data_IF_381148030824
#
_entry.id   IF_381148030824
#
_cell.length_a   1.000
_cell.length_b   1.000
_cell.length_c   1.000
_cell.angle_alpha   90.00
_cell.angle_beta   90.00
_cell.angle_gamma   90.00
#
_symmetry.space_group_name_H-M   'P 1'
#
loop_
_entity.id
_entity.type
_entity.pdbx_description
1 polymer ?
#
# COMPACT_ATOMS: atom_id res chain seq x y z
N UNK A 1 14.28 -2.90 10.54
CA UNK A 1 14.42 -1.24 9.99
C UNK A 1 13.24 -0.66 10.30
N UNK A 2 11.99 -1.67 9.32
CA UNK A 2 10.52 -0.87 9.48
C UNK A 2 10.00 -0.48 10.76
N UNK A 3 9.93 -1.44 11.57
CA UNK A 3 9.39 -1.58 12.92
C UNK A 3 10.14 0.40 13.48
N UNK A 4 11.44 0.37 13.48
CA UNK A 4 12.01 0.96 14.29
C UNK A 4 12.05 2.40 13.68
N UNK A 5 11.65 2.66 12.34
CA UNK A 5 11.14 3.55 11.34
C UNK A 5 9.46 4.01 11.75
N UNK A 6 8.72 3.20 11.57
CA UNK A 6 6.99 3.84 12.38
C UNK A 6 7.12 4.24 13.44
N UNK A 7 7.70 3.81 14.45
CA UNK A 7 7.95 4.12 16.30
C UNK A 7 8.57 5.24 16.08
N UNK A 8 9.34 6.19 15.26
CA UNK A 8 10.13 7.28 14.77
C UNK A 8 9.03 8.23 14.43
N UNK A 9 8.38 7.81 13.75
CA UNK A 9 7.53 8.28 12.92
C UNK A 9 6.27 9.22 13.60
N UNK A 10 5.91 8.03 14.52
CA UNK A 10 4.65 8.01 15.45
C UNK A 10 5.47 8.86 17.00
N UNK A 11 6.12 8.43 17.62
CA UNK A 11 6.83 9.52 18.08
C UNK A 11 7.14 10.63 18.38
N UNK A 12 7.33 11.08 16.76
CA UNK A 12 7.51 12.62 16.07
C UNK A 12 6.43 13.43 16.11
N UNK A 13 5.26 12.61 16.68
CA UNK A 13 3.77 13.17 16.65
C UNK A 13 3.08 13.16 14.85
N UNK A 14 3.85 12.10 13.73
CA UNK A 14 3.47 12.02 12.81
C UNK A 14 2.19 10.86 13.05
N UNK A 15 0.76 11.25 13.07
CA UNK A 15 -0.34 10.17 13.02
C UNK A 15 -0.80 9.61 12.02
N UNK A 16 -1.39 8.83 11.80
CA UNK A 16 -1.78 8.12 11.07
C UNK A 16 -2.54 7.00 11.26
N UNK A 17 -3.99 6.57 10.56
CA UNK A 17 -4.44 5.40 10.66
C UNK A 17 -4.50 3.92 10.36
N UNK A 18 -3.33 3.85 9.28
CA UNK A 18 -3.28 3.00 8.31
C UNK A 18 -2.35 2.94 7.92
N UNK A 19 -1.48 1.41 7.97
CA UNK A 19 -0.40 0.92 7.36
C UNK A 19 -0.70 0.23 5.93
N UNK A 20 -0.15 1.01 4.63
CA UNK A 20 -0.07 0.45 3.75
C UNK A 20 1.33 -0.22 3.18
N UNK A 21 1.22 -1.34 2.57
CA UNK A 21 2.46 -2.04 2.17
C UNK A 21 1.80 -2.85 1.01
N UNK A 22 3.26 -3.10 0.24
CA UNK A 22 2.71 -4.03 -0.92
C UNK A 22 3.57 -5.32 -0.37
N UNK A 23 3.23 -6.35 -1.90
CA UNK A 23 3.24 -7.70 -1.10
C UNK A 23 4.63 -8.05 -0.79
N UNK A 24 5.96 -7.23 -1.06
CA UNK A 24 7.41 -7.81 -0.62
C UNK A 24 7.11 -7.41 1.21
N UNK A 25 6.29 -6.82 1.95
CA UNK A 25 6.41 -6.27 3.00
C UNK A 25 5.17 -7.41 3.77
N UNK A 26 4.14 -7.55 3.24
CA UNK A 26 2.94 -8.82 3.59
C UNK A 26 3.11 -9.92 4.16
N UNK A 27 3.91 -9.69 5.33
CA UNK A 27 4.22 -10.48 6.86
C UNK A 27 3.51 -10.87 7.75
N UNK A 28 3.93 -11.78 8.76
CA UNK A 28 3.29 -11.95 9.85
C UNK A 28 3.79 -10.69 10.55
N UNK A 29 5.22 -10.31 11.09
CA UNK A 29 5.92 -9.49 11.46
C UNK A 29 5.15 -8.11 10.98
N UNK A 30 5.06 -7.49 9.84
CA UNK A 30 3.91 -6.19 9.68
C UNK A 30 3.13 -6.36 10.04
N UNK A 31 2.10 -7.15 10.29
CA UNK A 31 0.90 -7.40 10.36
C UNK A 31 0.83 -7.00 12.25
N UNK A 32 2.05 -7.88 13.00
CA UNK A 32 2.12 -7.44 14.75
C UNK A 32 2.56 -6.29 14.77
N UNK A 33 3.71 -5.71 13.92
CA UNK A 33 3.93 -3.96 14.31
C UNK A 33 2.92 -3.01 13.71
N UNK A 34 1.79 -3.59 12.66
CA UNK A 34 0.59 -2.85 12.59
C UNK A 34 -0.13 -3.02 14.30
N UNK A 35 -0.60 -3.90 14.67
CA UNK A 35 -1.08 -3.71 16.05
C UNK A 35 -0.35 -3.14 17.29
N UNK A 36 0.89 -3.15 17.12
CA UNK A 36 1.71 -2.88 18.38
C UNK A 36 1.67 -1.46 18.31
N UNK A 37 1.35 -1.10 16.89
CA UNK A 37 1.04 0.39 16.47
C UNK A 37 -0.12 0.87 16.52
N UNK A 38 -0.79 0.21 16.75
CA UNK A 38 -2.48 0.57 16.95
C UNK A 38 -2.69 1.20 15.38
N UNK A 39 -2.63 0.55 14.45
CA UNK A 39 -2.69 0.93 12.89
C UNK A 39 -3.64 -0.21 11.91
N UNK A 40 -4.19 0.16 11.75
CA UNK A 40 -5.04 -1.06 10.28
C UNK A 40 -4.46 -0.98 9.45
N UNK A 41 -3.76 -2.45 9.29
CA UNK A 41 -3.08 -2.81 7.68
C UNK A 41 -3.59 -3.29 6.96
N UNK A 42 -3.44 -2.49 5.69
CA UNK A 42 -4.07 -3.25 4.38
C UNK A 42 -2.39 -3.12 3.75
N UNK A 43 -2.26 -4.47 3.54
CA UNK A 43 -1.15 -5.26 2.94
C UNK A 43 -1.25 -6.01 1.75
N UNK A 44 -1.01 -5.77 0.68
CA UNK A 44 -1.30 -6.78 -0.66
C UNK A 44 -0.10 -8.14 -0.09
N UNK A 45 -0.49 -9.15 -0.34
CA UNK A 45 -0.33 -10.49 -0.09
C UNK A 45 0.46 -11.33 -1.03
N UNK A 46 1.56 -12.07 -0.88
CA UNK A 46 1.86 -12.82 -1.70
C UNK A 46 1.28 -14.37 -1.84
N UNK A 47 1.04 -15.02 -2.92
CA UNK A 47 0.39 -15.66 -2.78
C UNK A 47 0.91 -17.49 -2.56
N UNK A 48 1.89 -17.63 -1.27
CA UNK A 48 2.57 -17.98 -0.32
C UNK A 48 2.05 -19.31 0.68
N UNK A 49 2.74 -19.83 1.12
CA UNK A 49 2.54 -21.09 2.41
C UNK A 49 2.03 -20.48 3.21
N UNK A 50 2.38 -19.44 3.70
CA UNK A 50 1.61 -19.11 5.08
C UNK A 50 -0.11 -19.17 5.13
N UNK A 51 -0.42 -19.73 6.03
CA UNK A 51 -1.94 -20.80 6.74
C UNK A 51 -2.47 -19.40 7.23
N UNK A 52 -4.10 -19.62 7.00
CA UNK A 52 -4.81 -18.93 7.43
C UNK A 52 -6.11 -20.19 8.02
N UNK A 53 -6.73 -19.66 9.00
CA UNK A 53 -7.82 -20.46 9.91
C UNK A 53 -8.93 -19.83 9.10
N UNK A 54 -9.78 -20.96 8.79
CA UNK A 54 -10.99 -20.83 8.21
C UNK A 54 -11.84 -21.53 8.96
N UNK A 55 -12.84 -20.87 9.25
CA UNK A 55 -13.65 -20.97 10.68
C UNK A 55 -15.03 -21.56 9.56
N UNK A 56 -15.24 -22.50 9.72
CA UNK A 56 -16.55 -22.95 8.60
C UNK A 56 -17.88 -23.51 10.04
N UNK A 57 -18.76 -23.05 9.97
CA UNK A 57 -20.36 -23.63 10.56
C UNK A 57 -20.80 -24.47 9.62
N UNK A 58 -20.97 -25.98 10.91
CA UNK A 58 -22.18 -26.86 9.79
C UNK A 58 -22.52 -27.44 10.96
N UNK A 59 -23.93 -26.62 10.87
CA UNK A 59 -25.00 -26.48 11.87
C UNK A 59 -23.99 -25.84 13.26
N UNK A 60 -24.39 -26.77 14.02
CA UNK A 60 -23.71 -26.49 16.20
C UNK A 60 -22.35 -26.33 15.94
N UNK A 61 -21.71 -27.38 15.23
CA UNK A 61 -20.25 -27.38 14.96
C UNK A 61 -19.11 -26.52 14.53
N UNK A 62 -18.72 -25.83 14.86
CA UNK A 62 -17.37 -25.13 14.14
C UNK A 62 -16.21 -26.05 13.67
N UNK A 63 -16.09 -26.21 12.39
CA UNK A 63 -14.87 -26.56 11.56
C UNK A 63 -13.55 -25.60 10.93
N UNK A 64 -12.33 -25.45 11.70
CA UNK A 64 -11.40 -24.83 11.77
C UNK A 64 -10.51 -25.84 10.57
N UNK A 65 -9.95 -25.14 9.01
CA UNK A 65 -9.02 -25.72 8.32
C UNK A 65 -8.07 -24.68 8.30
N UNK A 66 -6.74 -25.06 8.60
CA UNK A 66 -5.84 -24.12 8.00
C UNK A 66 -5.41 -24.55 6.53
N UNK A 67 -5.44 -23.08 5.81
CA UNK A 67 -5.16 -23.18 4.67
C UNK A 67 -4.41 -22.06 3.94
N UNK A 68 -3.43 -22.43 2.87
CA UNK A 68 -3.20 -21.16 2.72
C UNK A 68 -3.35 -20.82 1.64
N UNK A 69 -3.71 -19.48 0.94
CA UNK A 69 -4.24 -18.75 -0.01
C UNK A 69 -4.51 -19.18 -1.13
N UNK A 70 -3.89 -20.01 -2.43
CA UNK A 70 -4.31 -20.80 -2.79
C UNK A 70 -4.95 -21.68 -2.42
N UNK A 71 -4.79 -22.29 -1.63
CA UNK A 71 -5.97 -23.31 -0.70
C UNK A 71 -7.41 -22.68 -0.35
N UNK A 72 -7.54 -21.38 0.09
CA UNK A 72 -8.51 -20.76 0.29
C UNK A 72 -9.26 -19.82 -1.11
N UNK A 73 -8.39 -19.97 -2.04
CA UNK A 73 -9.16 -19.37 -3.16
C UNK A 73 -9.75 -21.08 -4.05
N UNK A 74 -9.07 -22.00 -3.92
CA UNK A 74 -9.94 -22.72 -4.28
C UNK A 74 -11.16 -23.50 -3.99
N UNK A 75 -11.28 -23.49 -2.66
CA UNK A 75 -12.14 -23.66 -1.58
C UNK A 75 -13.70 -23.25 -1.38
N UNK A 76 -13.09 -21.14 -1.20
CA UNK A 76 -14.22 -20.48 -1.10
C UNK A 76 -14.53 -19.56 -2.37
N UNK A 77 -12.97 -19.06 -3.23
CA UNK A 77 -13.19 -17.91 -3.85
C UNK A 77 -13.59 -18.06 -5.15
N UNK A 78 -13.02 -18.92 -5.97
CA UNK A 78 -12.66 -19.38 -7.64
C UNK A 78 -14.23 -19.20 -8.29
N UNK A 79 -15.40 -19.22 -7.48
CA UNK A 79 -16.52 -19.86 -8.24
C UNK A 79 -17.34 -18.64 -7.45
N UNK A 80 -17.36 -17.71 -6.70
CA UNK A 80 -18.06 -16.89 -5.97
C UNK A 80 -18.04 -14.87 -5.69
N UNK A 81 -17.19 -14.69 -7.03
CA UNK A 81 -16.85 -13.25 -7.46
C UNK A 81 -17.91 -12.66 -7.56
N UNK A 82 -17.69 -11.13 -7.02
CA UNK A 82 -18.82 -10.58 -6.93
C UNK A 82 -18.08 -9.16 -7.25
N UNK A 83 -19.23 -8.37 -8.26
CA UNK A 83 -18.83 -7.07 -9.22
C UNK A 83 -18.80 -6.10 -8.04
N UNK A 84 -17.70 -5.25 -8.28
CA UNK A 84 -17.35 -4.01 -6.83
C UNK A 84 -18.27 -2.76 -7.83
N UNK A 85 -19.10 -2.38 -7.19
CA UNK A 85 -19.91 -1.22 -7.94
C UNK A 85 -18.84 -0.10 -8.38
N UNK A 86 -19.15 0.60 -9.78
CA UNK A 86 -18.58 1.15 -10.09
C UNK A 86 -17.10 1.52 -10.80
N UNK A 87 -16.28 -0.09 -10.74
CA UNK A 87 -15.23 -0.61 -11.25
C UNK A 87 -15.03 -1.77 -11.78
N UNK A 88 -14.17 -1.57 -12.47
CA UNK A 88 -13.74 -2.79 -13.89
C UNK A 88 -13.33 -4.36 -13.14
N UNK A 89 -13.49 -4.32 -11.55
CA UNK A 89 -13.40 -5.28 -11.12
C UNK A 89 -14.45 -6.23 -10.42
N UNK A 90 -14.10 -7.36 -9.92
CA UNK A 90 -14.78 -8.37 -8.84
C UNK A 90 -14.00 -8.86 -7.59
N UNK A 91 -14.37 -8.92 -6.88
CA UNK A 91 -13.76 -9.12 -5.47
C UNK A 91 -14.73 -10.77 -4.98
N UNK A 92 -13.89 -10.95 -3.83
CA UNK A 92 -14.51 -11.88 -2.82
C UNK A 92 -14.07 -11.70 -1.31
N UNK A 93 -14.78 -11.32 -0.49
CA UNK A 93 -14.12 -11.21 0.85
C UNK A 93 -14.11 -12.65 1.72
N UNK A 94 -13.27 -12.67 2.64
CA UNK A 94 -13.05 -14.38 3.39
C UNK A 94 -12.51 -13.76 4.94
N UNK A 95 -13.38 -13.71 5.58
CA UNK A 95 -12.82 -13.26 6.75
C UNK A 95 -12.06 -14.75 7.44
N UNK A 96 -10.76 -14.27 8.31
CA UNK A 96 -9.76 -15.63 8.75
C UNK A 96 -9.37 -15.66 9.81
N UNK A 97 -8.15 -16.20 10.22
CA UNK A 97 -8.01 -16.14 11.51
C UNK A 97 -6.24 -16.59 10.95
N UNK A 98 -4.87 -15.47 11.40
CA UNK A 98 -4.24 -15.82 11.30
C UNK A 98 -2.72 -15.67 12.24
N UNK A 99 -2.42 -17.02 12.61
CA UNK A 99 -1.42 -17.37 13.80
C UNK A 99 -0.06 -16.16 13.72
N UNK A 100 0.19 -15.57 14.71
CA UNK A 100 0.97 -14.25 14.62
C UNK A 100 2.81 -14.99 15.23
N UNK A 101 2.27 -16.06 15.76
CA UNK A 101 3.38 -16.51 16.47
C UNK A 101 4.54 -16.43 15.45
N UNK A 102 6.31 -16.15 16.45
CA UNK A 102 7.19 -16.19 15.25
C UNK A 102 7.90 -17.28 15.15
N UNK A 103 7.73 -17.98 16.13
CA UNK A 103 8.30 -19.39 16.18
C UNK A 103 7.42 -20.67 16.93
N UNK A 104 7.02 -21.39 16.27
CA UNK A 104 6.68 -22.65 16.30
C UNK A 104 6.39 -23.30 17.95
N UNK A 105 7.83 -23.22 18.76
CA UNK A 105 7.20 -23.26 20.07
C UNK A 105 6.79 -22.15 20.82
N UNK A 106 6.33 -20.76 20.37
CA UNK A 106 5.54 -19.92 21.25
C UNK A 106 4.11 -20.17 20.98
N UNK A 107 3.26 -20.28 22.35
CA UNK A 107 2.04 -20.43 21.90
C UNK A 107 1.40 -19.64 20.94
N UNK A 108 0.21 -20.35 20.57
CA UNK A 108 -0.66 -19.50 19.35
C UNK A 108 -0.84 -18.18 19.37
N UNK A 109 -1.05 -17.17 18.83
CA UNK A 109 -1.63 -16.21 18.77
C UNK A 109 -2.17 -15.88 17.87
N UNK A 110 -3.75 -15.99 17.44
CA UNK A 110 -4.82 -15.91 16.69
C UNK A 110 -5.25 -14.21 16.75
N UNK A 111 -4.93 -13.55 14.93
CA UNK A 111 -5.60 -12.62 14.88
C UNK A 111 -6.51 -12.65 13.61
N UNK A 112 -8.24 -12.14 14.11
CA UNK A 112 -8.47 -11.92 13.07
C UNK A 112 -7.89 -10.77 11.63
N UNK A 113 -8.41 -11.33 10.70
CA UNK A 113 -7.85 -10.32 9.72
C UNK A 113 -8.74 -10.89 8.43
N UNK A 114 -9.51 -9.82 7.75
CA UNK A 114 -9.96 -9.47 6.27
C UNK A 114 -8.95 -10.60 5.18
N UNK A 115 -9.65 -11.07 4.05
CA UNK A 115 -8.52 -11.52 3.31
C UNK A 115 -9.45 -10.93 1.67
N UNK A 116 -9.31 -10.06 1.27
CA UNK A 116 -10.18 -9.57 -0.06
C UNK A 116 -9.14 -9.88 -1.06
N UNK A 117 -9.63 -11.09 -1.86
CA UNK A 117 -9.25 -11.45 -3.29
C UNK A 117 -9.63 -10.68 -4.52
N UNK A 118 -9.34 -10.29 -5.35
CA UNK A 118 -9.85 -9.63 -6.37
C UNK A 118 -9.22 -9.48 -7.72
N UNK A 119 -9.77 -9.37 -8.98
CA UNK A 119 -9.41 -9.84 -10.30
C UNK A 119 -10.09 -9.18 -11.12
N UNK A 120 -9.55 -8.47 -12.29
CA UNK A 120 -10.37 -7.75 -13.35
C UNK A 120 -11.33 -8.55 -13.65
N UNK A 121 -12.43 -7.33 -14.31
CA UNK A 121 -13.21 -7.95 -15.19
C UNK A 121 -13.80 -8.41 -16.71
N UNK A 122 -12.39 -8.67 -17.21
CA UNK A 122 -11.60 -8.34 -18.57
C UNK A 122 -11.45 -6.98 -19.12
N UNK A 123 -10.04 -6.88 -19.59
CA UNK A 123 -9.70 -5.64 -19.94
C UNK A 123 -10.67 -5.74 -21.68
N UNK A 124 -11.06 -4.74 -21.97
CA UNK A 124 -11.13 -4.47 -23.75
C UNK A 124 -10.22 -5.00 -24.21
N UNK A 125 -9.22 -5.30 -24.33
CA UNK A 125 -7.95 -5.50 -24.87
C UNK A 125 -7.39 -6.77 -24.77
N UNK A 126 -8.22 -7.99 -23.88
CA UNK A 126 -7.87 -9.21 -23.29
C UNK A 126 -9.19 -9.77 -23.03
N UNK A 127 -9.38 -10.87 -23.88
CA UNK A 127 -10.44 -11.51 -23.77
C UNK A 127 -10.08 -12.65 -22.43
N UNK A 128 -11.20 -12.15 -21.21
CA UNK A 128 -11.18 -12.70 -20.12
C UNK A 128 -9.66 -12.15 -19.45
N UNK A 129 -9.92 -12.10 -18.04
CA UNK A 129 -9.22 -12.05 -16.67
C UNK A 129 -8.02 -13.30 -16.86
N UNK A 130 -7.01 -14.03 -17.21
CA UNK A 130 -6.70 -15.50 -16.96
C UNK A 130 -7.09 -16.77 -15.60
N UNK A 131 -7.31 -17.09 -15.66
CA UNK A 131 -7.42 -18.05 -14.44
C UNK A 131 -7.00 -17.85 -12.83
N UNK A 132 -5.64 -17.66 -13.27
CA UNK A 132 -4.19 -17.08 -12.47
C UNK A 132 -3.95 -15.57 -12.01
N UNK A 133 -4.93 -14.70 -12.65
CA UNK A 133 -4.57 -13.66 -12.40
C UNK A 133 -5.89 -12.74 -11.81
N UNK A 134 -5.12 -13.10 -10.05
CA UNK A 134 -6.26 -12.46 -8.73
C UNK A 134 -5.20 -11.80 -7.89
N UNK A 135 -4.81 -10.69 -7.46
CA UNK A 135 -4.50 -10.43 -6.45
C UNK A 135 -5.44 -10.40 -5.34
N UNK A 136 -4.61 -10.81 -3.91
CA UNK A 136 -5.02 -11.10 -2.63
C UNK A 136 -4.25 -9.69 -1.63
N UNK A 137 -5.39 -9.12 -0.75
CA UNK A 137 -5.23 -8.21 -0.07
C UNK A 137 -5.43 -8.56 1.84
N UNK A 138 -4.61 -8.47 2.22
CA UNK A 138 -4.83 -8.35 3.97
C UNK A 138 -5.30 -6.97 4.52
N UNK A 139 -6.65 -7.09 5.20
CA UNK A 139 -6.86 -6.19 6.47
C UNK A 139 -6.78 -6.47 7.44
N UNK A 140 -6.66 -5.88 8.58
CA UNK A 140 -6.22 -6.16 9.60
C UNK A 140 -7.99 -6.01 10.84
N UNK A 141 -8.48 -5.01 9.99
CA UNK A 141 -9.84 -4.37 10.38
C UNK A 141 -10.81 -5.31 9.30
N UNK A 142 -11.68 -6.33 10.17
CA UNK A 142 -12.54 -6.89 9.42
C UNK A 142 -14.02 -6.38 9.20
N UNK A 143 -14.16 -4.76 9.76
CA UNK A 143 -15.25 -4.15 9.45
C UNK A 143 -15.45 -3.58 7.79
N UNK A 144 -14.04 -3.33 7.66
CA UNK A 144 -13.46 -2.61 6.01
C UNK A 144 -14.19 -3.21 5.03
N UNK A 145 -14.88 -2.73 4.12
CA UNK A 145 -15.49 -3.18 3.15
C UNK A 145 -14.60 -3.19 1.61
N UNK A 146 -14.78 -4.53 1.20
CA UNK A 146 -14.13 -4.47 -0.38
C UNK A 146 -14.21 -3.37 -1.14
N UNK A 147 -14.48 -2.39 -1.24
CA UNK A 147 -13.91 -0.81 -1.55
C UNK A 147 -13.33 -0.28 -0.90
N UNK A 148 -13.42 0.31 0.42
CA UNK A 148 -12.82 0.90 0.97
C UNK A 148 -11.31 0.12 1.02
N UNK A 149 -11.11 -1.00 1.40
CA UNK A 149 -9.95 -1.37 1.10
C UNK A 149 -8.93 -1.46 0.27
N UNK A 150 -9.39 -1.43 -0.86
CA UNK A 150 -8.98 -0.85 -2.29
C UNK A 150 -8.81 0.57 -2.76
N UNK A 151 -9.33 1.57 -2.36
CA UNK A 151 -9.30 3.00 -2.18
C UNK A 151 -8.18 3.50 -1.28
N UNK A 152 -8.15 2.40 0.02
CA UNK A 152 -7.09 2.58 1.06
C UNK A 152 -5.75 2.03 0.62
N UNK A 153 -5.75 0.93 -0.27
CA UNK A 153 -4.85 0.39 -0.77
C UNK A 153 -3.97 1.64 -2.06
N UNK A 154 -5.07 2.08 -2.90
CA UNK A 154 -4.60 3.15 -3.87
C UNK A 154 -3.98 4.38 -3.40
N UNK A 155 -4.15 4.72 -2.44
CA UNK A 155 -3.01 5.59 -1.60
C UNK A 155 -1.76 4.75 -1.60
N UNK A 156 -1.25 3.92 -1.70
CA UNK A 156 -0.08 3.66 -1.44
C UNK A 156 1.05 3.73 -2.47
N UNK A 157 0.13 4.08 -3.62
CA UNK A 157 0.65 4.97 -5.26
C UNK A 157 1.28 5.80 -5.11
N UNK A 158 1.09 6.80 -3.55
CA UNK A 158 1.60 8.15 -3.33
C UNK A 158 2.90 8.09 -3.60
N UNK A 159 3.30 6.86 -2.75
CA UNK A 159 5.41 7.04 -2.41
C UNK A 159 6.03 6.43 -3.61
N UNK A 160 5.24 6.21 -5.02
CA UNK A 160 5.74 5.94 -6.28
C UNK A 160 5.62 6.67 -6.86
N UNK A 161 4.74 8.32 -6.79
CA UNK A 161 5.07 9.51 -7.08
C UNK A 161 5.81 10.42 -6.67
N UNK A 162 6.23 9.95 -5.41
CA UNK A 162 7.62 10.75 -4.44
C UNK A 162 8.60 10.09 -5.34
N UNK A 163 9.02 9.55 -5.55
CA UNK A 163 10.15 8.63 -5.45
C UNK A 163 10.70 8.93 -7.40
N UNK A 164 9.72 9.03 -8.49
CA UNK A 164 9.49 9.13 -9.42
C UNK A 164 10.15 10.58 -9.22
N UNK A 165 9.08 11.36 -8.76
CA UNK A 165 9.43 12.86 -8.84
C UNK A 165 10.85 13.45 -8.35
N UNK A 166 11.71 12.92 -7.21
CA UNK A 166 12.11 12.70 -6.54
C UNK A 166 14.02 12.89 -7.24
N UNK A 167 13.62 11.12 -7.81
CA UNK A 167 14.75 10.95 -8.65
C UNK A 167 14.88 11.93 -10.01
N UNK A 168 13.52 11.96 -10.68
CA UNK A 168 14.17 12.43 -12.11
C UNK A 168 13.70 13.92 -11.61
N UNK A 169 13.54 14.75 -11.04
CA UNK A 169 13.80 16.46 -11.10
C UNK A 169 13.53 16.75 -9.71
N UNK A 170 14.17 16.16 -8.88
CA UNK A 170 14.24 17.21 -7.47
C UNK A 170 15.68 16.80 -6.99
N UNK A 171 16.50 15.97 -7.36
CA UNK A 171 18.13 15.17 -6.91
C UNK A 171 18.32 14.73 -6.47
N UNK A 172 17.56 13.48 -6.28
CA UNK A 172 17.85 12.56 -5.18
C UNK A 172 18.68 11.42 -5.38
N UNK A 173 19.79 11.49 -5.06
CA UNK A 173 20.91 11.02 -4.69
C UNK A 173 21.92 11.30 -6.09
N UNK A 174 22.06 12.71 -6.22
CA UNK A 174 22.45 13.40 -7.17
C UNK A 174 23.91 14.01 -6.46
N UNK A 175 24.10 14.19 -5.37
CA UNK A 175 24.83 14.88 -4.50
C UNK A 175 26.49 14.42 -4.86
N UNK A 176 27.44 15.56 -5.00
CA UNK A 176 28.66 15.32 -4.96
C UNK A 176 29.68 15.02 -4.70
N UNK A 177 29.18 15.71 -3.24
CA UNK A 177 30.34 16.20 -2.11
C UNK A 177 30.97 15.10 -1.64
N UNK A 178 31.85 14.77 -1.19
CA UNK A 178 32.43 14.00 -0.30
C UNK A 178 32.06 13.87 1.20
N UNK A 179 31.52 14.70 1.91
CA UNK A 179 30.82 14.50 2.93
C UNK A 179 29.68 14.51 3.13
N UNK A 180 29.66 13.25 4.34
CA UNK A 180 28.30 12.41 4.75
C UNK A 180 27.26 13.14 4.99
N UNK A 181 27.47 14.51 5.43
CA UNK A 181 26.51 15.54 6.15
C UNK A 181 25.99 16.41 4.76
N UNK A 182 26.51 16.58 3.98
CA UNK A 182 25.96 16.95 2.57
C UNK A 182 25.18 16.02 2.27
N UNK A 183 25.84 14.67 1.94
CA UNK A 183 24.54 13.88 1.41
C UNK A 183 23.22 13.81 2.15
N UNK A 184 23.01 13.23 3.74
CA UNK A 184 22.34 13.01 4.14
C UNK A 184 21.46 14.63 3.90
N UNK A 185 21.98 16.14 3.98
CA UNK A 185 21.10 16.87 3.89
C UNK A 185 20.74 17.13 2.67
N UNK A 186 21.34 16.67 1.87
CA UNK A 186 20.62 16.77 0.15
C UNK A 186 18.67 16.04 -0.01
N UNK A 187 19.26 14.63 0.56
CA UNK A 187 17.98 13.90 0.83
C UNK A 187 16.83 14.45 1.15
N UNK A 188 17.23 15.57 2.50
CA UNK A 188 16.20 16.01 3.24
C UNK A 188 16.10 17.19 2.14
N UNK A 189 16.39 17.99 1.90
CA UNK A 189 16.46 18.86 1.17
C UNK A 189 15.37 18.32 -0.42
N UNK A 190 15.62 17.27 -0.44
CA UNK A 190 14.66 16.67 -1.90
C UNK A 190 13.37 16.61 -1.30
N UNK A 191 12.74 15.76 -0.58
CA UNK A 191 11.88 15.34 0.30
C UNK A 191 11.22 17.19 1.09
N UNK A 192 11.67 17.98 1.27
CA UNK A 192 11.28 19.04 1.15
C UNK A 192 10.72 19.71 0.30
N UNK A 193 11.37 19.92 -1.04
CA UNK A 193 11.13 20.52 -2.08
C UNK A 193 10.04 19.73 -3.00
N UNK A 194 9.57 18.33 -2.46
CA UNK A 194 8.36 17.50 -2.90
C UNK A 194 7.39 18.00 -2.38
N UNK A 195 7.44 18.57 -0.33
CA UNK A 195 6.37 18.85 -0.06
C UNK A 195 5.55 20.34 -0.15
N UNK A 196 6.60 21.03 -0.76
CA UNK A 196 6.40 22.20 -1.07
C UNK A 196 5.91 22.22 -2.71
N UNK A 197 6.24 21.01 -3.19
CA UNK A 197 5.57 21.17 -4.36
C UNK A 197 3.94 20.41 -4.32
N UNK A 198 4.16 19.88 -3.32
CA UNK A 198 2.36 19.27 -2.46
C UNK A 198 1.33 20.28 -2.69
N UNK A 199 2.36 21.01 -1.61
CA UNK A 199 1.26 22.33 -0.70
C UNK A 199 1.05 23.35 -2.01
N UNK A 200 1.81 23.63 -3.26
CA UNK A 200 1.68 24.41 -4.03
C UNK A 200 0.23 23.75 -4.54
N UNK A 201 0.86 22.46 -5.44
CA UNK A 201 -0.54 21.50 -6.12
C UNK A 201 -2.11 21.86 -5.70
N UNK A 202 -2.01 21.95 -4.00
CA UNK A 202 -3.23 22.19 -3.47
C UNK A 202 -3.67 23.57 -3.47
N UNK A 203 -2.80 24.28 -3.26
CA UNK A 203 -2.85 25.64 -2.83
C UNK A 203 -3.70 26.42 -4.44
N UNK A 204 -2.91 25.91 -5.81
CA UNK A 204 -3.54 26.21 -7.02
C UNK A 204 -4.22 25.35 -7.64
N UNK A 205 -4.63 24.24 -7.22
CA UNK A 205 -6.08 23.26 -7.57
C UNK A 205 -5.07 22.49 -8.72
N UNK A 206 -4.03 22.21 -8.71
CA UNK A 206 -3.59 21.26 -9.65
C UNK A 206 -3.64 20.08 -9.48
N UNK A 207 -3.79 19.45 -10.74
CA UNK A 207 -4.61 17.81 -10.94
C UNK A 207 -3.28 17.45 -10.20
N UNK A 208 -1.84 17.57 -10.67
CA UNK A 208 -0.78 16.52 -10.39
C UNK A 208 0.37 17.23 -9.98
N UNK A 209 1.39 16.85 -8.80
CA UNK A 209 3.02 16.89 -8.52
C UNK A 209 3.14 17.43 -10.39
N UNK A 210 3.41 16.71 -10.70
CA UNK A 210 4.33 16.92 -12.07
C UNK A 210 3.74 18.28 -12.86
N UNK A 211 2.10 18.60 -13.29
CA UNK A 211 1.83 19.36 -13.63
C UNK A 211 1.76 20.74 -12.84
N UNK A 212 2.18 20.40 -11.49
CA UNK A 212 2.37 22.11 -10.30
C UNK A 212 3.72 22.13 -11.26
N UNK A 213 4.71 21.26 -10.87
CA UNK A 213 5.98 21.61 -11.61
C UNK A 213 6.20 22.26 -12.70
N UNK A 214 5.62 21.81 -13.65
CA UNK A 214 6.05 21.97 -15.22
C UNK A 214 5.31 23.72 -15.21
N UNK A 215 4.43 23.91 -14.68
CA UNK A 215 3.81 25.54 -14.36
C UNK A 215 4.86 26.56 -13.73
N UNK A 216 5.78 25.92 -12.62
CA UNK A 216 6.69 26.63 -12.22
C UNK A 216 8.09 26.39 -12.86
N UNK A 217 8.44 25.32 -13.66
CA UNK A 217 9.37 25.99 -14.61
C UNK A 217 9.13 26.75 -15.69
N UNK A 218 7.60 27.02 -16.00
CA UNK A 218 7.38 28.01 -17.24
C UNK A 218 7.41 29.37 -16.76
N UNK A 219 6.90 29.29 -15.74
CA UNK A 219 6.96 30.71 -15.28
C UNK A 219 8.85 31.30 -14.86
N UNK A 220 9.16 30.43 -14.32
CA UNK A 220 10.93 30.91 -14.16
C UNK A 220 11.57 30.69 -15.66
N UNK A 221 11.01 30.00 -16.80
CA UNK A 221 11.95 30.11 -17.75
C UNK A 221 11.37 31.57 -18.67
N UNK A 222 9.89 32.27 -18.40
CA UNK A 222 9.20 33.12 -19.13
C UNK A 222 10.02 34.47 -18.09
N UNK A 223 10.73 34.50 -16.79
CA UNK A 223 10.99 35.52 -15.90
C UNK A 223 12.81 35.37 -16.42
N UNK A 224 13.10 34.19 -16.90
CA UNK A 224 14.45 34.13 -17.43
C UNK A 224 14.94 34.74 -19.08
N UNK A 225 14.07 34.47 -20.05
CA UNK A 225 13.88 35.50 -21.01
C UNK A 225 13.69 36.43 -21.06
N UNK A 226 12.66 36.94 -19.85
CA UNK A 226 12.32 38.58 -20.02
C UNK A 226 13.61 39.20 -19.43
N UNK A 227 14.48 38.71 -18.81
CA UNK A 227 16.03 39.45 -17.72
C UNK A 227 16.73 39.64 -19.23
N UNK A 228 16.63 38.30 -20.10
CA UNK A 228 17.76 38.52 -21.44
C UNK A 228 16.92 39.45 -22.22
N UNK A 229 16.36 39.98 -22.22
CA UNK A 229 15.51 40.92 -22.98
C UNK A 229 15.86 42.44 -22.85
N UNK A 230 16.10 42.66 -21.53
CA UNK A 230 16.19 44.37 -21.24
C UNK A 230 17.57 44.45 -20.78
#
# INVERSE_FOLDING_TARGET
MAKTMIHRALRTGIEGDYLLADAGFGSKAMIRLSQEASLVAVLRMKKSKLKYRLREYRGEAVINRDLDVQALYRHVVRKHWQPIVGQPYQAKVVDVEINLAEQDKQPEQWAPVRLLFVRGTARTDKTQAGKKDWAVFLCTDTALTATQILELYAMRWAIEVYFKEAKQQLGFLKEQSTHYAAYVASIHLTAIRFCLLVIAKQMHGVASVAGMRQQLRANSTDIHYAAKLW
#
